data_IF_416741548141
#
_entry.id   IF_416741548141
#
_cell.length_a   1.000
_cell.length_b   1.000
_cell.length_c   1.000
_cell.angle_alpha   90.00
_cell.angle_beta   90.00
_cell.angle_gamma   90.00
#
_symmetry.space_group_name_H-M   'P 1'
#
loop_
_entity.id
_entity.type
_entity.pdbx_description
1 polymer ?
#
# COMPACT_ATOMS: atom_id res chain seq x y z
N UNK A 1 18.03 -11.84 -2.85
CA UNK A 1 18.56 -11.01 -1.07
C UNK A 1 16.78 -11.20 -0.52
N UNK A 2 16.66 -11.52 0.64
CA UNK A 2 15.44 -11.95 1.36
C UNK A 2 15.38 -10.41 1.98
N UNK A 3 14.27 -9.88 1.50
CA UNK A 3 14.07 -8.63 2.61
C UNK A 3 13.77 -9.03 4.08
N UNK A 4 14.70 -8.64 4.41
CA UNK A 4 14.99 -8.50 6.40
C UNK A 4 13.18 -7.99 6.43
N UNK A 5 12.50 -8.12 6.78
CA UNK A 5 10.95 -7.63 7.30
C UNK A 5 11.13 -6.05 7.37
N UNK A 6 10.83 -5.69 6.33
CA UNK A 6 11.13 -4.07 6.73
C UNK A 6 10.62 -3.82 7.89
N UNK A 7 10.93 -2.55 8.58
CA UNK A 7 10.36 -2.50 10.10
C UNK A 7 8.90 -2.19 9.27
N UNK A 8 8.04 -1.42 9.01
CA UNK A 8 6.62 -1.03 9.17
C UNK A 8 6.09 -2.49 9.15
N UNK A 9 6.44 -3.95 8.17
CA UNK A 9 6.03 -4.65 8.54
C UNK A 9 6.23 -5.28 9.37
N UNK A 10 7.49 -5.26 10.63
CA UNK A 10 7.70 -5.97 11.77
C UNK A 10 7.08 -5.04 12.67
N UNK A 11 6.70 -3.87 12.27
CA UNK A 11 5.41 -3.20 13.38
C UNK A 11 4.14 -3.28 13.04
N UNK A 12 3.78 -3.49 12.00
CA UNK A 12 2.28 -3.63 12.07
C UNK A 12 2.26 -5.51 12.65
N UNK A 13 2.82 -6.87 12.30
CA UNK A 13 2.84 -7.13 13.10
C UNK A 13 3.14 -7.14 14.48
N UNK A 14 4.07 -6.70 15.13
CA UNK A 14 3.50 -6.48 16.41
C UNK A 14 2.27 -5.93 16.76
N UNK A 15 1.76 -4.81 16.18
CA UNK A 15 0.68 -3.91 16.42
C UNK A 15 -0.39 -4.83 16.40
N UNK A 16 -0.57 -6.08 15.73
CA UNK A 16 -1.73 -7.33 15.41
C UNK A 16 -1.20 -7.83 16.91
N UNK A 17 -0.28 -8.30 16.72
CA UNK A 17 -0.06 -9.01 18.37
C UNK A 17 -0.59 -8.59 19.40
N UNK A 18 -0.22 -7.21 19.54
CA UNK A 18 -0.97 -6.71 20.62
C UNK A 18 -2.19 -5.96 20.51
N UNK A 19 -2.96 -6.06 19.87
CA UNK A 19 -4.17 -5.92 19.47
C UNK A 19 -4.98 -7.33 20.03
N UNK A 20 -4.24 -8.64 19.03
CA UNK A 20 -5.20 -10.11 19.84
C UNK A 20 -4.99 -10.18 21.29
N UNK A 21 -3.57 -9.47 21.90
CA UNK A 21 -3.30 -10.02 23.19
C UNK A 21 -4.05 -9.68 24.61
N UNK A 22 -4.62 -8.05 24.52
CA UNK A 22 -5.60 -7.36 24.88
C UNK A 22 -6.66 -7.13 24.42
N UNK A 23 -7.26 -8.55 23.98
CA UNK A 23 -8.36 -8.46 23.31
C UNK A 23 -9.24 -6.93 22.65
N UNK A 24 -8.38 -5.80 22.15
CA UNK A 24 -8.78 -4.98 21.37
C UNK A 24 -9.63 -4.92 20.00
N UNK A 25 -10.58 -4.15 19.85
CA UNK A 25 -11.26 -4.38 18.57
C UNK A 25 -10.13 -3.28 17.56
N UNK A 26 -10.36 -3.90 15.52
CA UNK A 26 -9.32 -2.84 15.14
C UNK A 26 -10.70 -3.53 14.03
N UNK A 27 -11.11 -1.83 13.13
CA UNK A 27 -12.23 -1.57 12.25
C UNK A 27 -11.46 -0.72 11.30
N UNK A 28 -11.60 -1.15 10.18
CA UNK A 28 -11.77 -0.46 8.71
C UNK A 28 -10.28 -0.57 8.81
N UNK A 29 -9.33 0.22 7.35
CA UNK A 29 -8.55 -0.22 6.70
C UNK A 29 -8.11 -1.05 5.35
N UNK A 30 -9.35 -0.88 4.89
CA UNK A 30 -10.12 -1.37 4.03
C UNK A 30 -9.14 -0.44 2.51
N UNK A 31 -8.20 -1.17 1.58
CA UNK A 31 -7.23 -0.54 0.54
C UNK A 31 -7.93 -1.14 -0.50
N UNK A 32 -8.45 -0.01 -1.69
CA UNK A 32 -8.99 -0.32 -3.05
C UNK A 32 -7.70 0.46 -3.35
N UNK A 33 -7.40 -0.33 -4.50
CA UNK A 33 -6.24 -0.12 -6.13
C UNK A 33 -7.10 0.05 -7.18
N UNK A 34 -6.99 0.95 -8.06
CA UNK A 34 -7.38 1.22 -9.48
C UNK A 34 -6.21 1.73 -10.63
N UNK A 35 -6.12 1.41 -11.44
CA UNK A 35 -5.38 2.05 -12.84
C UNK A 35 -5.71 3.20 -13.27
N UNK A 36 -5.01 4.60 -12.90
CA UNK A 36 -5.96 5.63 -13.41
C UNK A 36 -5.23 5.87 -14.90
N UNK A 37 -3.70 5.24 -15.10
CA UNK A 37 -3.47 5.79 -16.36
C UNK A 37 -2.40 4.79 -16.77
N UNK A 38 -2.73 4.34 -18.05
CA UNK A 38 -1.64 3.28 -18.89
C UNK A 38 -0.69 4.18 -20.04
N UNK A 39 0.31 4.18 -19.63
CA UNK A 39 1.42 4.91 -20.89
C UNK A 39 1.77 3.56 -22.17
N UNK A 40 2.11 4.12 -23.03
CA UNK A 40 2.69 3.22 -23.88
C UNK A 40 3.80 2.55 -23.50
N UNK A 41 3.76 1.24 -23.83
CA UNK A 41 4.90 0.24 -23.44
C UNK A 41 6.51 0.67 -24.28
N UNK A 42 7.46 1.43 -23.04
CA UNK A 42 9.19 1.59 -23.95
C UNK A 42 9.19 0.01 -24.72
N UNK A 43 9.51 0.73 -25.74
CA UNK A 43 10.11 -0.61 -26.62
C UNK A 43 11.35 -0.78 -26.31
N UNK A 44 11.84 -0.28 -25.89
CA UNK A 44 13.47 -0.47 -25.50
C UNK A 44 13.74 -1.71 -24.52
N UNK A 45 12.97 -1.18 -23.00
CA UNK A 45 12.35 -2.93 -22.03
C UNK A 45 11.35 -3.38 -21.82
N UNK A 46 10.51 -3.26 -23.04
CA UNK A 46 8.90 -3.90 -22.80
C UNK A 46 8.28 -3.38 -21.45
N UNK A 47 8.64 -2.40 -20.70
CA UNK A 47 7.69 -2.20 -19.54
C UNK A 47 6.98 -1.28 -19.73
N UNK A 48 6.02 -1.27 -19.60
CA UNK A 48 4.32 -0.48 -19.29
C UNK A 48 4.86 0.64 -17.80
N UNK A 49 4.95 1.59 -18.04
CA UNK A 49 4.03 2.87 -16.99
C UNK A 49 3.26 2.57 -16.94
N UNK A 50 2.43 2.83 -15.68
CA UNK A 50 1.25 2.87 -15.66
C UNK A 50 0.81 3.88 -14.13
N UNK A 51 -0.35 5.14 -14.13
CA UNK A 51 -0.56 5.57 -12.76
C UNK A 51 -1.17 4.85 -11.81
N UNK A 52 -1.16 4.24 -11.08
CA UNK A 52 -2.27 3.66 -10.02
C UNK A 52 -2.48 4.72 -8.85
N UNK A 53 -3.90 4.33 -8.42
CA UNK A 53 -4.66 5.24 -7.12
C UNK A 53 -4.85 4.13 -6.23
N UNK A 54 -4.41 4.72 -4.93
CA UNK A 54 -4.79 3.85 -4.52
C UNK A 54 -5.11 4.65 -2.74
N UNK A 55 -6.93 3.94 -2.45
CA UNK A 55 -7.49 4.51 -1.44
C UNK A 55 -7.98 3.68 -0.09
N UNK A 56 -7.44 4.64 0.81
CA UNK A 56 -7.19 3.73 2.29
C UNK A 56 -8.05 3.96 3.03
N UNK A 57 -9.01 3.39 3.49
CA UNK A 57 -10.78 3.73 4.42
C UNK A 57 -9.70 4.28 5.75
N UNK A 58 -10.44 5.01 6.77
CA UNK A 58 -9.90 5.24 8.04
C UNK A 58 -9.75 4.13 8.68
N UNK A 59 -8.81 3.78 9.87
CA UNK A 59 -8.83 2.66 10.86
C UNK A 59 -8.99 3.09 12.02
N UNK A 60 -9.44 2.52 13.26
CA UNK A 60 -9.43 2.87 14.37
C UNK A 60 -8.92 1.25 15.39
N UNK A 61 -8.34 1.44 16.20
CA UNK A 61 -8.14 0.60 17.56
C UNK A 61 -9.27 0.66 18.65
N UNK A 62 -9.96 0.07 19.32
CA UNK A 62 -10.72 0.61 20.38
C UNK A 62 -10.16 -0.60 21.66
N UNK A 63 -10.27 0.14 22.72
CA UNK A 63 -10.37 -1.17 24.06
C UNK A 63 -11.62 -1.72 24.05
N UNK A 64 -11.66 -3.18 24.72
CA UNK A 64 -13.12 -3.38 25.36
C UNK A 64 -14.20 -2.57 26.17
N UNK A 65 -13.42 -1.55 26.49
CA UNK A 65 -14.18 -0.16 27.72
C UNK A 65 -14.88 0.54 26.43
N UNK A 66 -14.44 0.35 24.95
CA UNK A 66 -14.80 1.17 23.85
C UNK A 66 -13.57 3.10 23.92
N UNK A 67 -12.87 2.68 24.34
CA UNK A 67 -11.90 3.95 24.36
C UNK A 67 -11.06 3.78 23.04
N UNK A 68 -10.98 4.89 22.23
CA UNK A 68 -10.39 4.85 20.56
C UNK A 68 -8.41 4.91 21.19
N UNK A 69 -7.75 3.71 21.00
CA UNK A 69 -6.08 4.11 21.41
C UNK A 69 -5.07 4.20 20.20
N UNK A 70 -6.10 4.32 18.81
CA UNK A 70 -5.02 4.39 17.63
C UNK A 70 -6.31 4.96 16.64
N UNK A 71 -5.98 5.96 15.48
CA UNK A 71 -6.66 6.45 14.46
C UNK A 71 -6.03 6.70 13.65
N UNK A 72 -6.01 6.29 12.38
CA UNK A 72 -6.09 6.77 11.35
C UNK A 72 -6.94 7.23 10.07
N UNK A 73 -6.29 8.70 9.76
CA UNK A 73 -7.42 9.03 8.58
C UNK A 73 -7.47 8.47 7.53
N UNK A 74 -8.31 8.48 6.73
CA UNK A 74 -8.46 7.83 5.38
C UNK A 74 -7.27 8.71 4.48
N UNK A 75 -6.94 7.94 3.32
CA UNK A 75 -5.61 8.88 2.45
C UNK A 75 -5.76 7.98 1.30
N UNK A 76 -5.85 8.83 -0.21
CA UNK A 76 -5.37 8.74 -1.25
C UNK A 76 -3.62 9.01 -1.76
N UNK A 77 -3.32 7.93 -2.34
CA UNK A 77 -2.36 8.37 -3.05
C UNK A 77 -2.21 7.79 -4.85
N UNK A 78 -1.31 8.29 -5.14
CA UNK A 78 -0.79 8.02 -6.17
C UNK A 78 0.62 7.82 -6.52
N UNK A 79 0.73 6.25 -7.00
CA UNK A 79 1.86 5.89 -7.17
C UNK A 79 2.21 5.47 -8.68
N UNK A 80 3.35 5.90 -9.38
CA UNK A 80 3.54 5.47 -10.30
C UNK A 80 4.09 3.82 -10.40
N UNK A 81 3.80 3.22 -11.34
CA UNK A 81 4.22 1.80 -11.28
C UNK A 81 4.12 1.27 -12.40
N UNK A 82 5.76 0.88 -12.88
CA UNK A 82 6.36 -0.27 -13.75
C UNK A 82 6.13 -1.59 -13.65
N UNK A 83 5.58 -2.06 -14.60
CA UNK A 83 4.83 -3.18 -15.04
C UNK A 83 5.96 -3.90 -16.07
N UNK A 84 6.34 -5.02 -16.08
CA UNK A 84 6.68 -6.22 -17.09
C UNK A 84 5.57 -7.22 -17.08
N UNK A 85 5.84 -7.43 -18.23
CA UNK A 85 4.82 -9.35 -18.37
C UNK A 85 6.46 -10.26 -18.71
N UNK A 86 6.16 -11.45 -18.30
CA UNK A 86 7.32 -12.75 -18.21
C UNK A 86 6.13 -13.46 -18.66
N UNK A 87 6.23 -13.94 -20.13
CA UNK A 87 5.05 -15.16 -20.49
C UNK A 87 3.91 -14.62 -20.63
N UNK A 88 3.14 -15.11 -18.95
CA UNK A 88 1.61 -14.94 -19.09
C UNK A 88 1.44 -14.39 -17.75
N UNK A 89 2.37 -13.66 -17.21
CA UNK A 89 2.62 -13.34 -15.74
C UNK A 89 3.47 -11.79 -15.52
N UNK A 90 2.46 -11.06 -15.04
CA UNK A 90 2.59 -9.29 -14.99
C UNK A 90 3.08 -9.15 -13.50
N UNK A 91 4.48 -8.36 -13.66
CA UNK A 91 5.11 -8.23 -12.98
C UNK A 91 5.48 -6.64 -12.23
N UNK A 92 5.34 -6.28 -11.22
CA UNK A 92 5.99 -5.04 -10.74
C UNK A 92 7.20 -5.13 -10.80
N UNK A 93 7.89 -4.30 -11.51
CA UNK A 93 9.58 -3.99 -11.62
C UNK A 93 9.78 -2.99 -10.40
N UNK A 94 8.75 -1.57 -10.32
CA UNK A 94 9.28 -0.86 -9.85
C UNK A 94 7.58 0.31 -9.10
N UNK A 95 7.87 0.99 -8.28
CA UNK A 95 6.92 1.47 -7.85
C UNK A 95 7.68 2.75 -7.08
N UNK A 96 6.84 3.78 -7.32
CA UNK A 96 7.42 5.25 -6.39
C UNK A 96 6.38 6.01 -6.49
N UNK A 97 7.01 6.77 -5.54
CA UNK A 97 5.92 8.14 -5.94
C UNK A 97 6.45 9.36 -6.16
N UNK A 98 5.62 9.51 -7.19
CA UNK A 98 6.07 10.58 -8.17
C UNK A 98 6.17 12.37 -7.63
N UNK A 99 7.35 12.38 -7.48
CA UNK A 99 7.47 14.02 -6.61
C UNK A 99 7.45 14.94 -7.56
N UNK A 100 6.51 16.03 -7.14
CA UNK A 100 6.18 16.92 -8.25
C UNK A 100 7.22 17.60 -8.45
N UNK A 101 7.75 17.29 -10.37
CA UNK A 101 8.74 17.79 -10.84
C UNK A 101 7.72 19.60 -11.39
N UNK A 102 7.58 20.46 -10.27
CA UNK A 102 7.28 21.73 -10.79
C UNK A 102 8.56 22.19 -11.72
N UNK A 103 8.52 22.01 -12.62
CA UNK A 103 9.32 22.52 -13.57
C UNK A 103 8.72 23.95 -13.88
#
# INVERSE_FOLDING_TARGET
MSHESCEYCANRLRQAKQIAEKDYTWEGGETTTSVVHTYQQDSATGIWPIDVEIRQQGARVTTQAGDEIYGAAPATSTLWVEVGRRDTQWLIVGAGTRESNVG
#
